data_IF_255540435498
#
_entry.id   IF_255540435498
#
_cell.length_a   1.000
_cell.length_b   1.000
_cell.length_c   1.000
_cell.angle_alpha   90.00
_cell.angle_beta   90.00
_cell.angle_gamma   90.00
#
_symmetry.space_group_name_H-M   'P 1'
#
loop_
_entity.id
_entity.type
_entity.pdbx_description
1 polymer ?
#
# COMPACT_ATOMS: atom_id res chain seq x y z
N UNK A 1 39.25 -37.40 -8.63
CA UNK A 1 38.27 -37.92 -9.21
C UNK A 1 37.24 -37.82 -8.73
N UNK A 2 36.43 -37.06 -9.75
CA UNK A 2 35.32 -37.18 -10.31
C UNK A 2 33.99 -37.42 -9.69
N UNK A 3 32.85 -36.75 -9.26
CA UNK A 3 31.83 -36.52 -10.15
C UNK A 3 31.00 -36.75 -9.48
N UNK A 4 29.79 -36.16 -9.47
CA UNK A 4 28.67 -36.88 -9.15
C UNK A 4 27.54 -35.38 -9.48
N UNK A 5 27.34 -34.85 -10.25
CA UNK A 5 26.36 -35.37 -11.50
C UNK A 5 24.56 -34.49 -10.48
N UNK A 6 24.04 -33.44 -10.36
CA UNK A 6 23.34 -32.85 -11.27
C UNK A 6 21.84 -33.27 -10.99
N UNK A 7 20.93 -32.01 -10.76
CA UNK A 7 19.40 -32.26 -10.66
C UNK A 7 18.63 -32.21 -9.40
N UNK A 8 18.80 -30.66 -9.32
CA UNK A 8 17.61 -29.90 -9.40
C UNK A 8 17.51 -28.39 -9.24
N UNK A 9 17.04 -27.94 -10.29
CA UNK A 9 16.41 -26.78 -10.45
C UNK A 9 15.15 -26.48 -9.91
N UNK A 10 14.49 -26.34 -9.28
CA UNK A 10 13.21 -26.06 -8.52
C UNK A 10 13.51 -24.52 -8.20
N UNK A 11 12.49 -23.91 -8.77
CA UNK A 11 12.38 -22.58 -8.07
C UNK A 11 11.51 -22.45 -7.11
N UNK A 12 12.52 -21.31 -5.94
CA UNK A 12 11.20 -21.35 -4.67
C UNK A 12 10.54 -20.05 -4.79
N UNK A 13 9.67 -20.20 -5.55
CA UNK A 13 8.50 -19.08 -5.39
C UNK A 13 8.54 -18.68 -3.80
N UNK A 14 8.59 -16.86 -3.99
CA UNK A 14 8.73 -16.86 -2.44
C UNK A 14 7.17 -16.90 -1.99
N UNK A 15 7.00 -18.17 -0.77
CA UNK A 15 6.08 -17.93 -0.37
C UNK A 15 5.58 -16.66 0.50
N UNK A 16 4.21 -16.58 0.20
CA UNK A 16 3.75 -15.81 1.12
C UNK A 16 3.52 -15.71 2.61
N UNK A 17 4.47 -15.70 3.16
CA UNK A 17 4.48 -16.23 4.44
C UNK A 17 3.13 -15.76 5.17
N UNK A 18 3.07 -16.84 5.52
CA UNK A 18 1.62 -16.60 6.73
C UNK A 18 2.20 -16.18 8.11
N UNK A 19 2.14 -15.16 8.34
CA UNK A 19 2.89 -14.70 9.29
C UNK A 19 2.32 -15.03 11.01
N UNK A 20 2.41 -16.12 11.63
CA UNK A 20 2.26 -16.47 12.54
C UNK A 20 2.01 -15.49 13.72
N UNK A 21 3.03 -14.15 13.51
CA UNK A 21 2.59 -13.13 14.48
C UNK A 21 1.82 -11.77 13.77
N UNK A 22 1.12 -11.15 14.31
CA UNK A 22 0.42 -9.97 14.23
C UNK A 22 1.23 -9.56 13.25
N UNK A 23 1.31 -8.71 12.06
CA UNK A 23 1.95 -8.10 10.75
C UNK A 23 2.06 -6.49 11.26
N UNK A 24 2.93 -6.25 11.79
CA UNK A 24 3.15 -4.69 12.21
C UNK A 24 2.61 -3.76 11.88
N UNK A 25 2.16 -3.56 9.86
CA UNK A 25 1.42 -2.95 9.28
C UNK A 25 -0.17 -3.25 9.76
N UNK A 26 -0.59 -4.48 9.78
CA UNK A 26 -1.58 -4.74 10.59
C UNK A 26 -2.31 -4.78 11.69
N UNK A 27 -1.14 -4.91 12.91
CA UNK A 27 -1.01 -4.36 13.81
C UNK A 27 -1.37 -2.98 14.04
N UNK A 28 -0.81 -1.61 13.24
CA UNK A 28 -0.82 -0.60 13.65
C UNK A 28 -2.08 -0.29 13.61
N UNK A 29 -2.59 0.20 14.73
CA UNK A 29 -4.03 1.03 15.13
C UNK A 29 -3.90 2.29 14.92
N UNK A 30 -3.39 3.21 13.86
CA UNK A 30 -3.42 4.57 13.32
C UNK A 30 -4.67 4.59 12.08
N UNK A 31 -6.02 4.55 12.19
CA UNK A 31 -6.83 4.30 11.36
C UNK A 31 -6.60 5.83 10.50
N UNK A 32 -6.50 7.03 11.48
CA UNK A 32 -5.86 8.22 11.18
C UNK A 32 -5.09 8.64 10.26
N UNK A 33 -3.86 8.06 10.44
CA UNK A 33 -2.47 7.48 10.01
C UNK A 33 -2.71 6.72 8.45
N UNK A 34 -3.65 6.43 8.39
CA UNK A 34 -3.68 5.40 7.13
C UNK A 34 -4.52 6.12 6.41
N UNK A 35 -5.80 6.84 6.73
CA UNK A 35 -6.04 8.20 6.04
C UNK A 35 -5.47 8.89 5.35
N UNK A 36 -4.28 9.68 6.24
CA UNK A 36 -3.56 10.66 5.53
C UNK A 36 -2.85 9.74 4.65
N UNK A 37 -2.11 9.01 4.86
CA UNK A 37 -1.35 8.17 4.01
C UNK A 37 -1.80 7.75 2.31
N UNK A 38 -3.03 7.32 2.49
CA UNK A 38 -3.81 7.10 1.36
C UNK A 38 -4.31 8.63 0.53
N UNK A 39 -4.68 9.42 1.89
CA UNK A 39 -5.04 10.34 0.92
C UNK A 39 -3.74 11.34 -0.02
N UNK A 40 -2.67 11.39 0.45
CA UNK A 40 -1.61 11.57 -0.01
C UNK A 40 -1.41 10.88 -1.67
N UNK A 41 -1.23 9.45 -1.47
CA UNK A 41 -0.91 8.60 -2.26
C UNK A 41 -2.32 9.02 -3.51
N UNK A 42 -2.85 9.05 -3.50
CA UNK A 42 -4.36 9.23 -4.18
C UNK A 42 -4.15 10.70 -4.79
N UNK A 43 -3.32 11.45 -4.23
CA UNK A 43 -3.29 13.01 -4.49
C UNK A 43 -2.09 12.62 -5.25
N UNK A 44 -1.24 12.28 -5.07
CA UNK A 44 0.28 12.08 -5.84
C UNK A 44 -0.05 11.09 -7.38
N UNK A 45 -0.39 10.56 -6.59
CA UNK A 45 -0.65 9.43 -8.12
C UNK A 45 -1.88 10.44 -9.71
N UNK A 46 -2.55 11.38 -9.03
CA UNK A 46 -3.01 12.57 -9.97
C UNK A 46 -2.21 13.41 -10.43
N UNK A 47 -1.03 13.72 -9.72
CA UNK A 47 -0.20 14.86 -10.44
C UNK A 47 0.57 14.23 -10.92
N UNK A 48 0.36 14.72 -12.74
CA UNK A 48 1.47 14.80 -13.69
C UNK A 48 2.97 15.12 -13.45
N UNK A 49 3.83 14.19 -14.21
CA UNK A 49 5.72 14.78 -14.07
C UNK A 49 5.88 15.85 -14.70
N UNK A 50 4.92 17.37 -14.35
CA UNK A 50 4.85 18.28 -14.48
C UNK A 50 5.54 19.24 -13.63
N UNK A 51 5.98 19.90 -14.22
CA UNK A 51 7.11 21.43 -13.44
C UNK A 51 4.99 21.88 -12.44
N UNK A 52 4.39 21.65 -12.75
CA UNK A 52 2.76 22.03 -11.92
C UNK A 52 2.30 20.68 -10.57
N UNK A 53 2.64 19.75 -10.95
CA UNK A 53 2.99 18.88 -9.50
C UNK A 53 2.90 19.50 -8.41
N UNK A 54 2.15 19.52 -7.52
CA UNK A 54 2.38 19.86 -6.36
C UNK A 54 2.27 18.42 -5.55
N UNK A 55 3.19 18.80 -4.51
CA UNK A 55 3.35 17.57 -3.30
C UNK A 55 1.99 17.92 -2.25
N UNK A 56 1.81 16.82 -1.72
CA UNK A 56 0.55 16.72 -0.74
C UNK A 56 0.74 17.90 0.14
N UNK A 57 1.75 18.11 0.73
CA UNK A 57 2.26 19.46 2.06
C UNK A 57 1.69 20.55 0.92
N UNK A 58 1.78 20.87 -0.40
CA UNK A 58 1.17 21.81 -1.01
C UNK A 58 -0.27 22.07 -1.49
N UNK A 59 -0.72 20.53 -1.58
CA UNK A 59 -2.04 20.83 -2.17
C UNK A 59 -3.38 21.80 -1.81
N UNK A 60 -3.38 22.16 -0.46
CA UNK A 60 -4.20 23.33 0.51
C UNK A 60 -5.79 22.62 0.53
N UNK A 61 -6.32 23.69 1.06
CA UNK A 61 -7.02 22.92 2.86
C UNK A 61 -8.15 22.30 2.10
N UNK A 62 -8.53 23.07 0.58
CA UNK A 62 -9.85 22.17 0.08
C UNK A 62 -9.31 20.69 -0.45
N UNK A 63 -8.40 20.50 -0.62
CA UNK A 63 -7.94 19.28 -2.00
C UNK A 63 -7.43 18.62 -0.33
N UNK A 64 -6.78 18.75 0.57
CA UNK A 64 -6.86 18.24 1.65
C UNK A 64 -8.24 17.54 2.09
N UNK A 65 -9.06 18.29 2.48
CA UNK A 65 -10.54 17.66 2.85
C UNK A 65 -10.83 16.52 2.00
N UNK A 66 -11.33 16.55 0.42
CA UNK A 66 -11.55 16.02 -0.38
C UNK A 66 -10.65 14.65 -0.68
N UNK A 67 -9.71 14.76 -0.44
CA UNK A 67 -8.38 13.80 -0.45
C UNK A 67 -8.87 12.42 0.96
N UNK A 68 -8.41 13.45 1.66
CA UNK A 68 -9.34 12.41 3.16
C UNK A 68 -10.56 11.61 3.05
N UNK A 69 -11.47 12.52 2.62
CA UNK A 69 -12.80 12.25 2.53
C UNK A 69 -12.80 11.06 1.34
N UNK A 70 -12.07 11.29 -0.12
CA UNK A 70 -12.24 10.23 -0.47
C UNK A 70 -11.40 8.63 -0.06
N UNK A 71 -10.18 8.71 0.82
CA UNK A 71 -9.09 7.83 1.55
C UNK A 71 -10.22 7.11 2.72
N UNK A 72 -10.90 7.50 3.43
CA UNK A 72 -12.14 7.16 4.34
C UNK A 72 -13.00 6.60 3.55
N UNK A 73 -13.63 6.85 2.18
CA UNK A 73 -14.98 5.67 1.57
C UNK A 73 -13.82 4.89 0.85
N UNK A 74 -12.58 4.89 0.62
CA UNK A 74 -12.03 3.85 0.11
C UNK A 74 -11.74 2.62 1.17
N UNK A 75 -11.02 3.01 2.23
CA UNK A 75 -11.17 2.15 3.14
C UNK A 75 -12.30 1.37 3.83
N UNK A 76 -13.16 2.19 4.09
CA UNK A 76 -14.39 1.62 4.53
C UNK A 76 -15.20 0.73 3.21
N UNK A 77 -14.75 0.68 1.95
CA UNK A 77 -15.41 0.24 1.14
C UNK A 77 -14.43 -1.35 0.96
N UNK A 78 -12.75 -1.35 1.39
CA UNK A 78 -12.45 -2.59 1.59
C UNK A 78 -12.85 -3.45 3.00
N UNK A 79 -12.88 -2.86 3.61
CA UNK A 79 -12.96 -3.28 5.07
C UNK A 79 -14.91 -3.95 4.73
N UNK A 80 -15.28 -3.51 4.28
CA UNK A 80 -16.82 -4.01 4.19
C UNK A 80 -16.84 -5.19 2.91
N UNK A 81 -15.69 -5.45 2.16
CA UNK A 81 -15.15 -6.56 0.84
C UNK A 81 -14.99 -7.54 1.72
N UNK A 82 -16.04 -8.96 1.55
CA UNK A 82 -15.48 -10.31 2.16
C UNK A 82 -14.47 -10.27 1.23
N UNK A 83 -13.20 -10.78 1.87
CA UNK A 83 -12.04 -11.34 0.86
C UNK A 83 -12.52 -13.06 -0.09
N UNK A 84 -12.65 -12.97 -1.36
CA UNK A 84 -13.10 -14.04 -1.80
C UNK A 84 -11.69 -15.09 -1.49
#
# INVERSE_FOLDING_TARGET
MSARENLDRVGHAPSVGHNSAACTLCSSTDPDGLVELLAEELWESRQDDTQWARRWADAGDLWHIRFRELARTAIGFLERSPTE
#
